data_IF_862600074223
#
_entry.id   IF_862600074223
#
_cell.length_a   1.000
_cell.length_b   1.000
_cell.length_c   1.000
_cell.angle_alpha   90.00
_cell.angle_beta   90.00
_cell.angle_gamma   90.00
#
_symmetry.space_group_name_H-M   'P 1'
#
loop_
_entity.id
_entity.type
_entity.pdbx_description
1 polymer ?
#
# COMPACT_ATOMS: atom_id res chain seq x y z
N UNK A 1 -24.94 -30.31 1.47
CA UNK A 1 -24.03 -30.44 2.33
C UNK A 1 -23.97 -29.03 3.52
N UNK A 2 -24.12 -29.49 4.89
CA UNK A 2 -23.56 -28.50 5.68
C UNK A 2 -21.72 -28.33 5.64
N UNK A 3 -21.68 -26.77 5.16
CA UNK A 3 -19.99 -26.93 5.26
C UNK A 3 -19.63 -27.49 6.68
N UNK A 4 -18.41 -28.00 7.09
CA UNK A 4 -17.48 -28.51 8.48
C UNK A 4 -17.49 -26.68 9.03
N UNK A 5 -18.03 -26.95 10.22
CA UNK A 5 -17.63 -25.74 11.07
C UNK A 5 -16.37 -25.71 11.84
N UNK A 6 -15.68 -24.91 11.79
CA UNK A 6 -14.10 -23.99 12.85
C UNK A 6 -14.09 -22.91 13.03
N UNK A 7 -13.42 -22.91 14.21
CA UNK A 7 -13.12 -21.96 15.41
C UNK A 7 -12.23 -20.93 14.72
N UNK A 8 -12.30 -19.78 14.70
CA UNK A 8 -11.46 -18.62 14.52
C UNK A 8 -10.98 -18.02 15.39
N UNK A 9 -9.75 -17.50 15.65
CA UNK A 9 -9.14 -16.29 16.84
C UNK A 9 -8.26 -15.28 15.94
N UNK A 10 -9.54 -13.92 16.35
CA UNK A 10 -8.49 -12.81 15.30
C UNK A 10 -8.52 -11.95 16.27
N UNK A 11 -7.20 -11.61 16.28
CA UNK A 11 -6.49 -10.56 17.71
C UNK A 11 -7.66 -10.60 18.89
N UNK A 12 -7.22 -12.32 19.25
CA UNK A 12 -7.80 -12.81 20.62
C UNK A 12 -9.31 -12.89 20.71
N UNK A 13 -9.68 -13.15 19.68
CA UNK A 13 -11.59 -13.09 19.38
C UNK A 13 -11.84 -13.76 18.68
N UNK A 14 -12.37 -14.73 19.28
CA UNK A 14 -12.87 -16.25 18.56
C UNK A 14 -14.29 -16.14 18.35
N UNK A 15 -14.42 -15.98 16.94
CA UNK A 15 -15.53 -16.05 16.15
C UNK A 15 -15.92 -18.18 15.56
N UNK A 16 -17.04 -18.07 15.16
CA UNK A 16 -17.74 -19.33 14.09
C UNK A 16 -17.29 -19.38 12.46
N UNK A 17 -16.78 -19.90 11.82
CA UNK A 17 -16.44 -19.72 10.51
C UNK A 17 -17.05 -20.79 10.09
N UNK A 18 -17.02 -21.72 8.44
CA UNK A 18 -16.89 -22.47 7.67
C UNK A 18 -15.77 -22.84 7.18
N UNK A 19 -15.65 -23.88 7.51
CA UNK A 19 -14.03 -24.72 6.43
C UNK A 19 -14.48 -23.99 4.72
N UNK A 20 -13.62 -23.61 3.70
CA UNK A 20 -13.88 -23.49 2.47
C UNK A 20 -14.05 -21.96 2.57
N UNK A 21 -14.57 -21.14 4.00
CA UNK A 21 -14.77 -19.63 3.71
C UNK A 21 -13.17 -19.14 3.67
N UNK A 22 -13.38 -17.51 3.05
CA UNK A 22 -11.99 -16.91 3.09
C UNK A 22 -11.92 -16.02 4.33
N UNK A 23 -10.50 -15.87 4.75
CA UNK A 23 -10.19 -14.92 5.80
C UNK A 23 -11.48 -13.92 6.33
N UNK A 24 -11.21 -12.78 5.32
CA UNK A 24 -12.39 -11.93 5.10
C UNK A 24 -13.88 -12.31 5.63
N UNK A 25 -14.11 -13.51 4.48
CA UNK A 25 -15.90 -13.61 4.76
C UNK A 25 -15.84 -14.01 5.99
N UNK A 26 -14.83 -15.22 6.63
CA UNK A 26 -15.20 -15.49 8.03
C UNK A 26 -15.48 -14.12 9.13
N UNK A 27 -13.98 -13.54 9.19
CA UNK A 27 -14.18 -12.17 9.91
C UNK A 27 -15.47 -11.48 9.68
N UNK A 28 -16.28 -11.15 8.92
CA UNK A 28 -17.42 -10.51 8.23
C UNK A 28 -18.71 -11.09 8.82
N UNK A 29 -18.82 -12.00 8.63
CA UNK A 29 -20.08 -13.68 9.19
C UNK A 29 -19.49 -13.43 11.07
N UNK A 30 -18.55 -13.10 11.28
CA UNK A 30 -18.33 -13.14 12.67
C UNK A 30 -18.33 -11.79 13.54
N UNK A 31 -19.06 -10.62 12.36
CA UNK A 31 -18.95 -9.39 12.85
C UNK A 31 -17.92 -8.83 12.79
N UNK A 32 -16.84 -9.23 13.12
CA UNK A 32 -15.43 -8.25 12.79
C UNK A 32 -15.23 -8.52 11.31
N UNK A 33 -13.99 -7.06 10.75
CA UNK A 33 -14.04 -6.07 10.00
C UNK A 33 -12.55 -6.24 9.65
N UNK A 34 -12.02 -7.27 8.92
CA UNK A 34 -10.45 -7.34 8.90
C UNK A 34 -10.34 -6.19 8.03
N UNK A 35 -9.04 -5.37 8.00
CA UNK A 35 -8.66 -4.42 6.96
C UNK A 35 -9.02 -5.28 5.52
N UNK A 36 -9.54 -4.36 4.58
CA UNK A 36 -9.41 -5.07 3.23
C UNK A 36 -9.61 -3.89 2.14
N UNK A 37 -9.42 -3.91 0.50
CA UNK A 37 -10.11 -3.28 -0.37
C UNK A 37 -10.49 -3.96 -1.63
N UNK A 38 -9.49 -4.35 -2.16
CA UNK A 38 -9.38 -4.59 -3.41
C UNK A 38 -10.65 -6.16 -3.70
N UNK A 39 -10.18 -6.89 -2.85
CA UNK A 39 -10.33 -8.55 -3.21
C UNK A 39 -10.00 -9.54 -3.85
N UNK A 40 -8.83 -8.86 -4.59
CA UNK A 40 -8.51 -9.76 -5.49
C UNK A 40 -7.03 -9.99 -5.27
N UNK A 41 -6.43 -10.23 -4.23
CA UNK A 41 -5.18 -10.41 -4.05
C UNK A 41 -4.13 -9.42 -4.43
N UNK A 42 -4.33 -8.06 -5.32
CA UNK A 42 -3.40 -7.23 -5.36
C UNK A 42 -2.93 -5.87 -4.71
N UNK A 43 -4.18 -5.40 -3.82
CA UNK A 43 -3.52 -4.17 -3.04
C UNK A 43 -2.61 -4.29 -1.78
N UNK A 44 -2.95 -6.08 -0.85
CA UNK A 44 -2.20 -6.37 0.08
C UNK A 44 -3.01 -6.13 1.01
N UNK A 45 -3.79 -5.16 1.13
CA UNK A 45 -4.52 -4.64 2.61
C UNK A 45 -4.77 -5.78 3.49
N UNK A 46 -5.60 -6.41 2.94
CA UNK A 46 -5.82 -7.67 3.66
C UNK A 46 -4.81 -8.76 4.39
N UNK A 47 -3.71 -8.51 4.03
CA UNK A 47 -2.48 -9.07 5.05
C UNK A 47 -2.58 -9.39 6.05
N UNK A 48 -2.37 -10.32 6.81
CA UNK A 48 -2.85 -10.78 7.86
C UNK A 48 -1.63 -11.88 8.27
N UNK A 49 -1.31 -12.27 9.53
CA UNK A 49 -0.35 -12.86 10.32
C UNK A 49 -1.78 -14.21 10.38
N UNK A 50 -0.32 -15.21 10.03
CA UNK A 50 -1.16 -16.55 10.84
C UNK A 50 -0.21 -16.88 12.23
N UNK A 51 -0.79 -16.97 13.29
CA UNK A 51 -0.11 -17.46 14.56
C UNK A 51 -0.11 -18.82 14.58
N UNK A 52 -1.50 -19.55 14.24
CA UNK A 52 -1.64 -21.30 14.39
C UNK A 52 -2.98 -21.91 13.92
N UNK A 53 -2.61 -22.73 13.38
CA UNK A 53 -3.90 -23.44 12.32
C UNK A 53 -4.07 -24.01 11.26
N UNK A 54 -4.60 -24.15 9.99
CA UNK A 54 -5.09 -24.09 9.17
C UNK A 54 -5.72 -23.85 8.21
N UNK A 55 -4.64 -22.92 7.23
CA UNK A 55 -4.94 -21.92 6.33
C UNK A 55 -4.31 -21.94 5.34
N UNK A 56 -5.21 -23.02 4.28
CA UNK A 56 -4.48 -22.42 2.69
C UNK A 56 -3.87 -21.04 2.27
N UNK A 57 -2.71 -20.78 2.37
CA UNK A 57 -2.27 -19.38 1.41
C UNK A 57 -2.84 -19.32 -0.32
N UNK A 58 -3.14 -20.05 -0.65
CA UNK A 58 -2.87 -20.43 -2.14
C UNK A 58 -1.95 -18.98 -3.01
N UNK A 59 -0.70 -19.85 -2.46
CA UNK A 59 0.21 -19.31 -2.94
C UNK A 59 0.53 -17.39 -2.41
N UNK A 60 -0.13 -17.30 -1.32
CA UNK A 60 0.02 -15.39 -0.69
C UNK A 60 0.83 -15.11 0.37
N UNK A 61 1.40 -16.57 0.47
CA UNK A 61 2.20 -16.52 1.96
C UNK A 61 3.37 -15.79 1.64
N UNK A 62 4.02 -14.93 2.33
CA UNK A 62 5.16 -14.44 2.71
C UNK A 62 5.19 -14.51 4.81
N UNK A 63 6.86 -15.18 4.86
CA UNK A 63 7.17 -15.48 6.08
C UNK A 63 5.45 -16.35 6.76
N UNK A 64 5.56 -15.64 7.76
CA UNK A 64 4.02 -16.44 8.83
C UNK A 64 2.47 -15.25 7.83
N UNK A 65 2.90 -14.88 7.18
CA UNK A 65 1.63 -13.73 6.51
C UNK A 65 0.21 -14.76 5.41
N UNK A 66 -0.63 -14.16 5.46
CA UNK A 66 -1.10 -14.45 4.20
C UNK A 66 -2.22 -13.73 3.91
N UNK A 67 -2.91 -13.35 2.26
CA UNK A 67 -3.78 -12.45 2.05
C UNK A 67 -5.34 -12.75 2.37
N UNK A 68 -5.84 -12.47 3.71
CA UNK A 68 -6.95 -12.94 3.64
C UNK A 68 -7.90 -12.31 2.99
N UNK A 69 -8.32 -12.13 1.50
CA UNK A 69 -9.00 -12.28 0.62
C UNK A 69 -8.82 -13.47 -0.41
N UNK A 70 -8.34 -13.91 -0.22
CA UNK A 70 -7.40 -15.46 -1.43
C UNK A 70 -7.63 -16.60 -0.10
N UNK A 71 -6.90 -16.12 1.16
CA UNK A 71 -6.51 -17.43 2.15
C UNK A 71 -7.82 -17.79 2.53
N UNK A 72 -7.85 -19.50 2.65
CA UNK A 72 -9.14 -20.11 2.58
C UNK A 72 -8.81 -21.40 4.13
N UNK A 73 -10.20 -21.30 4.83
CA UNK A 73 -9.95 -22.44 6.05
C UNK A 73 -10.12 -23.58 6.10
N UNK A 74 -8.92 -24.29 6.68
CA UNK A 74 -9.10 -25.72 6.24
C UNK A 74 -9.68 -26.29 7.88
N UNK A 75 -9.15 -25.89 8.49
CA UNK A 75 -9.46 -26.22 10.07
C UNK A 75 -9.79 -24.41 11.03
N UNK A 76 -9.66 -24.98 12.33
CA UNK A 76 -9.34 -24.19 13.15
C UNK A 76 -8.00 -23.30 13.14
N UNK A 77 -7.91 -21.94 13.16
CA UNK A 77 -6.98 -20.65 12.67
C UNK A 77 -6.93 -20.00 13.53
N UNK A 78 -5.67 -19.44 14.20
CA UNK A 78 -5.50 -18.47 14.77
C UNK A 78 -4.55 -17.59 13.92
N UNK A 79 -4.76 -15.84 13.49
CA UNK A 79 -4.62 -14.67 13.01
C UNK A 79 -4.56 -13.42 13.71
N UNK A 80 -3.63 -12.89 13.71
CA UNK A 80 -3.59 -11.60 13.96
C UNK A 80 -3.04 -10.69 12.88
N UNK A 81 -3.78 -9.02 13.13
CA UNK A 81 -3.21 -7.73 12.21
C UNK A 81 -3.00 -6.61 13.27
N UNK A 82 -2.40 -6.19 12.51
CA UNK A 82 -2.13 -4.76 13.56
C UNK A 82 -3.14 -3.69 13.09
N UNK A 83 -3.37 -2.93 14.88
CA UNK A 83 -4.28 -1.77 14.58
C UNK A 83 -4.20 -1.47 13.57
N UNK A 84 -5.17 -0.64 12.57
CA UNK A 84 -5.23 0.36 11.70
C UNK A 84 -6.74 1.20 12.42
N UNK A 85 -6.50 2.62 11.69
CA UNK A 85 -7.50 3.45 11.15
C UNK A 85 -8.70 2.68 10.61
N UNK A 86 -10.20 3.08 11.30
CA UNK A 86 -11.53 2.75 10.56
C UNK A 86 -11.53 2.88 9.69
N UNK A 87 -11.97 2.48 8.43
CA UNK A 87 -12.22 2.65 6.84
C UNK A 87 -13.46 4.10 6.97
N UNK A 88 -13.29 4.92 6.69
CA UNK A 88 -14.00 5.78 6.32
C UNK A 88 -14.61 6.80 5.14
N UNK A 89 -15.57 7.35 4.94
CA UNK A 89 -15.76 8.21 3.91
C UNK A 89 -15.80 9.85 4.38
N UNK A 90 -15.03 10.40 4.38
CA UNK A 90 -15.03 11.94 4.57
C UNK A 90 -15.36 13.23 3.43
N UNK A 91 -16.02 14.10 3.32
CA UNK A 91 -16.03 15.34 2.17
C UNK A 91 -14.81 15.69 2.51
N UNK A 92 -14.84 16.54 1.29
CA UNK A 92 -13.73 17.70 1.43
C UNK A 92 -13.84 18.26 -0.12
N UNK A 93 -12.77 19.62 0.13
CA UNK A 93 -12.69 20.32 -0.80
C UNK A 93 -11.11 20.43 -1.21
N UNK A 94 -10.46 20.21 -2.90
CA UNK A 94 -9.10 20.81 -3.13
C UNK A 94 -9.10 22.31 -2.73
N UNK A 95 -7.65 22.17 -1.87
CA UNK A 95 -7.68 23.85 -1.19
C UNK A 95 -6.26 23.99 -2.29
N UNK A 96 -5.65 23.43 -2.85
CA UNK A 96 -4.47 24.67 -3.38
C UNK A 96 -4.46 23.10 -4.41
N UNK A 97 -3.92 23.46 -5.60
CA UNK A 97 -2.56 22.38 -6.25
C UNK A 97 -1.44 23.39 -7.05
N UNK A 98 -0.50 22.67 -6.48
CA UNK A 98 0.96 23.32 -6.70
C UNK A 98 1.70 22.66 -7.16
N UNK A 99 2.39 22.95 -8.26
CA UNK A 99 3.31 22.16 -9.03
C UNK A 99 4.52 22.20 -8.23
N UNK A 100 5.16 20.85 -8.48
CA UNK A 100 6.29 20.66 -7.98
C UNK A 100 8.03 20.90 -8.72
N UNK A 101 7.57 20.26 -10.06
CA UNK A 101 8.74 20.08 -11.09
C UNK A 101 7.97 19.10 -11.96
N UNK A 102 7.51 20.00 -13.22
CA UNK A 102 7.45 19.55 -14.53
C UNK A 102 5.69 18.78 -14.26
N UNK A 103 5.54 17.53 -14.04
CA UNK A 103 4.22 16.76 -14.25
C UNK A 103 4.03 16.45 -13.01
N UNK A 104 4.89 16.59 -11.81
CA UNK A 104 4.56 16.32 -10.41
C UNK A 104 3.62 17.30 -9.70
N UNK A 105 2.53 16.89 -9.34
CA UNK A 105 1.32 18.23 -8.40
C UNK A 105 1.34 17.27 -7.02
N UNK A 106 1.46 18.46 -6.17
CA UNK A 106 1.27 18.49 -4.94
C UNK A 106 -0.15 19.04 -5.16
N UNK A 107 -1.51 18.41 -4.31
CA UNK A 107 -2.72 18.78 -4.34
C UNK A 107 -3.20 18.41 -2.75
N UNK A 108 -3.37 19.47 -2.32
CA UNK A 108 -3.90 19.62 -1.12
C UNK A 108 -5.67 19.48 -0.88
N UNK A 109 -5.84 18.80 -0.20
CA UNK A 109 -7.42 18.34 0.05
C UNK A 109 -7.72 18.85 1.56
N UNK A 110 -8.97 19.77 1.90
CA UNK A 110 -9.17 19.95 3.13
C UNK A 110 -10.73 19.03 3.17
N UNK A 111 -10.49 18.65 4.19
CA UNK A 111 -11.74 17.72 4.85
C UNK A 111 -13.04 18.64 5.86
N UNK A 112 -13.96 17.89 6.04
CA UNK A 112 -14.54 18.41 6.72
C UNK A 112 -14.22 18.26 8.38
N UNK A 113 -13.35 17.15 8.07
CA UNK A 113 -13.12 16.15 9.64
C UNK A 113 -11.91 15.92 9.83
N UNK A 114 -10.64 15.88 10.30
CA UNK A 114 -9.76 14.94 10.24
C UNK A 114 -9.73 13.58 9.68
N UNK A 115 -8.85 13.14 9.11
CA UNK A 115 -8.71 11.92 8.03
C UNK A 115 -7.60 11.18 9.14
N UNK A 116 -7.86 10.03 10.06
CA UNK A 116 -6.81 9.11 10.87
C UNK A 116 -6.17 8.38 10.06
N UNK A 117 -4.97 7.96 9.39
CA UNK A 117 -3.78 7.80 8.35
C UNK A 117 -2.79 7.62 8.95
N UNK A 118 -2.08 6.04 8.76
CA UNK A 118 -0.93 5.69 9.30
C UNK A 118 0.38 5.77 7.99
N UNK A 119 1.84 6.42 8.25
CA UNK A 119 2.70 7.05 7.48
C UNK A 119 3.01 5.48 6.20
N UNK A 120 2.13 5.65 4.86
CA UNK A 120 2.72 4.52 4.01
C UNK A 120 1.09 3.66 3.95
N UNK A 121 0.24 4.57 4.07
CA UNK A 121 -1.25 4.20 4.05
C UNK A 121 -1.71 4.86 2.78
N UNK A 122 -2.86 4.41 1.78
CA UNK A 122 -3.92 5.23 0.62
C UNK A 122 -4.76 5.91 0.72
N UNK A 123 -5.28 6.52 0.39
CA UNK A 123 -6.88 6.74 0.28
C UNK A 123 -7.13 6.97 -0.92
N UNK A 124 -8.70 6.45 -1.05
CA UNK A 124 -9.38 6.38 -2.21
C UNK A 124 -10.11 8.00 -2.75
N UNK A 125 -9.45 8.70 -3.11
CA UNK A 125 -10.26 9.94 -3.81
C UNK A 125 -10.93 10.10 -4.64
N UNK A 126 -12.37 10.77 -4.98
CA UNK A 126 -12.95 10.61 -5.78
C UNK A 126 -13.46 12.46 -6.10
N UNK A 127 -12.66 13.20 -7.20
CA UNK A 127 -13.27 14.24 -7.30
C UNK A 127 -14.77 14.05 -8.37
N UNK A 128 -15.63 15.21 -7.95
CA UNK A 128 -16.85 15.37 -8.48
C UNK A 128 -16.96 15.25 -10.12
N UNK A 129 -17.70 14.41 -10.22
CA UNK A 129 -18.00 14.19 -11.84
C UNK A 129 -16.52 13.29 -12.73
N UNK A 130 -15.70 12.56 -11.54
CA UNK A 130 -14.48 12.12 -12.30
C UNK A 130 -14.09 10.40 -11.66
N UNK A 131 -14.07 9.29 -11.80
CA UNK A 131 -13.63 8.08 -11.57
C UNK A 131 -12.65 8.42 -10.21
N UNK A 132 -13.10 7.15 -9.66
CA UNK A 132 -12.08 7.17 -7.92
C UNK A 132 -10.44 7.15 -8.25
N UNK A 133 -10.03 7.45 -7.23
CA UNK A 133 -8.19 7.27 -8.03
C UNK A 133 -7.75 7.07 -6.16
N UNK A 134 -6.70 5.70 -6.67
CA UNK A 134 -6.09 5.94 -5.58
C UNK A 134 -4.68 6.61 -4.94
N UNK A 135 -4.84 7.16 -3.75
CA UNK A 135 -3.58 8.31 -3.63
C UNK A 135 -2.80 7.93 -2.17
N UNK A 136 -1.67 7.91 -2.58
CA UNK A 136 -1.17 7.60 -1.10
C UNK A 136 -0.59 9.14 -0.51
N UNK A 137 -1.55 9.66 0.99
CA UNK A 137 -0.85 10.66 1.82
C UNK A 137 0.34 10.71 2.11
N UNK A 138 0.78 11.92 1.99
CA UNK A 138 2.27 12.20 2.49
C UNK A 138 2.23 14.01 3.18
N UNK A 139 3.38 13.66 3.73
CA UNK A 139 4.17 15.01 4.85
C UNK A 139 4.21 16.04 4.03
N UNK A 140 4.21 17.21 4.15
CA UNK A 140 4.39 18.61 3.77
C UNK A 140 6.02 18.34 4.14
N UNK A 141 6.66 19.29 2.92
CA UNK A 141 8.34 19.26 2.92
C UNK A 141 8.29 20.29 4.20
N UNK A 142 7.75 21.32 4.15
CA UNK A 142 8.13 22.42 5.25
C UNK A 142 7.53 21.44 6.68
N UNK A 143 7.05 20.52 6.79
CA UNK A 143 6.20 19.60 7.72
C UNK A 143 5.67 20.45 8.62
N UNK A 144 4.61 21.46 7.74
CA UNK A 144 3.47 22.30 8.47
C UNK A 144 1.89 21.42 8.84
N UNK A 145 2.08 19.69 8.84
CA UNK A 145 0.86 19.18 8.03
C UNK A 145 -0.06 19.10 9.41
N UNK A 146 -1.54 19.96 8.65
CA UNK A 146 -3.03 20.79 9.41
C UNK A 146 -3.47 19.05 9.53
N UNK A 147 -4.24 18.91 10.70
CA UNK A 147 -4.83 17.42 10.64
C UNK A 147 -5.95 17.46 10.18
N UNK A 148 -6.99 18.34 9.83
CA UNK A 148 -8.21 18.44 8.17
C UNK A 148 -7.52 18.64 6.88
N UNK A 149 -5.80 18.75 6.79
CA UNK A 149 -5.59 18.54 5.03
C UNK A 149 -4.93 17.99 4.93
N UNK A 150 -4.93 17.08 4.10
CA UNK A 150 -4.48 15.61 2.84
C UNK A 150 -3.49 16.51 2.12
N UNK A 151 -2.37 15.96 1.96
CA UNK A 151 -1.65 16.37 0.80
C UNK A 151 -1.38 15.17 0.26
N UNK A 152 -1.28 15.27 -1.44
CA UNK A 152 -0.72 14.12 -2.10
C UNK A 152 -0.11 14.53 -3.22
N UNK A 153 1.02 13.78 -3.35
CA UNK A 153 1.78 14.01 -4.72
C UNK A 153 1.24 13.09 -5.70
N UNK A 154 0.73 13.88 -7.37
CA UNK A 154 0.68 13.61 -8.05
C UNK A 154 1.07 13.55 -9.66
N UNK A 155 1.49 12.67 -10.23
CA UNK A 155 1.88 12.32 -11.35
C UNK A 155 0.61 12.77 -12.53
N UNK A 156 1.19 13.59 -13.21
CA UNK A 156 0.12 13.51 -14.37
C UNK A 156 0.37 13.24 -15.46
N UNK A 157 -0.33 12.28 -16.00
CA UNK A 157 -0.17 11.48 -17.19
C UNK A 157 -0.65 12.24 -18.47
N UNK A 158 -0.40 12.20 -19.55
CA UNK A 158 -1.14 12.86 -20.86
C UNK A 158 -2.30 12.16 -21.20
N UNK A 159 -3.63 12.65 -21.29
CA UNK A 159 -4.96 11.86 -21.83
C UNK A 159 -5.72 10.79 -20.17
N UNK A 160 -4.73 10.99 -19.29
CA UNK A 160 -5.42 10.68 -17.60
C UNK A 160 -6.71 11.08 -17.21
N UNK A 161 -8.22 10.20 -17.59
CA UNK A 161 -9.87 10.87 -16.92
C UNK A 161 -9.25 11.84 -15.89
N UNK A 162 -8.40 11.47 -14.92
CA UNK A 162 -8.15 12.27 -13.93
C UNK A 162 -7.08 13.51 -13.32
N UNK A 163 -6.04 12.38 -13.70
CA UNK A 163 -4.61 13.92 -13.68
C UNK A 163 -4.60 14.64 -14.21
N UNK A 164 -5.09 14.87 -15.50
CA UNK A 164 -4.46 15.13 -16.87
C UNK A 164 -5.93 16.84 -16.63
N UNK A 165 -6.42 16.32 -15.40
CA UNK A 165 -7.56 17.63 -15.32
C UNK A 165 -7.57 18.80 -13.82
N UNK A 166 -6.44 17.93 -13.28
CA UNK A 166 -5.64 18.77 -12.06
C UNK A 166 -5.18 19.90 -12.66
N UNK A 167 -5.60 21.16 -12.11
CA UNK A 167 -5.18 22.02 -12.48
C UNK A 167 -6.05 23.16 -13.43
N UNK A 168 -7.00 22.24 -14.06
CA UNK A 168 -8.36 22.77 -14.98
C UNK A 168 -9.62 22.79 -14.56
N UNK A 169 -9.83 21.64 -14.91
CA UNK A 169 -11.72 21.16 -14.90
C UNK A 169 -11.75 20.56 -13.39
N UNK A 170 -10.33 20.25 -12.37
CA UNK A 170 -10.28 19.89 -11.44
C UNK A 170 -9.26 20.79 -11.07
N UNK A 171 -9.92 22.16 -9.98
CA UNK A 171 -9.54 23.06 -9.02
C UNK A 171 -9.59 23.03 -7.79
N UNK A 172 -8.92 24.77 -7.35
CA UNK A 172 -9.45 25.39 -5.93
C UNK A 172 -11.15 25.12 -5.79
N UNK A 173 -11.42 24.83 -4.28
CA UNK A 173 -12.97 24.36 -4.17
C UNK A 173 -13.28 23.22 -4.79
N UNK A 174 -12.93 22.82 -5.80
CA UNK A 174 -13.59 21.19 -6.16
C UNK A 174 -13.99 20.42 -5.24
N UNK A 175 -14.99 19.61 -5.20
CA UNK A 175 -15.35 18.78 -4.08
C UNK A 175 -14.79 17.57 -4.33
N UNK A 176 -14.47 16.99 -3.43
CA UNK A 176 -13.67 15.22 -3.00
C UNK A 176 -14.39 14.29 -2.21
N UNK A 177 -14.48 12.91 -2.23
CA UNK A 177 -14.65 12.08 -1.51
C UNK A 177 -13.41 11.55 -1.21
N UNK A 178 -12.76 11.63 0.23
CA UNK A 178 -11.91 10.51 0.52
C UNK A 178 -13.07 9.20 1.42
N UNK A 179 -11.97 8.54 0.52
CA UNK A 179 -12.29 6.57 1.71
C UNK A 179 -11.46 6.31 1.89
N UNK A 180 -11.58 5.62 2.95
CA UNK A 180 -9.95 4.79 3.95
C UNK A 180 -9.76 5.60 5.05
N UNK A 181 -8.60 5.02 5.51
CA UNK A 181 -7.33 4.27 5.32
C UNK A 181 -7.40 2.79 4.55
N UNK A 182 -6.58 2.53 3.45
CA UNK A 182 -6.21 1.27 3.54
C UNK A 182 -4.52 1.34 3.15
N UNK A 183 -4.44 -0.45 2.86
CA UNK A 183 -2.75 -0.56 2.57
C UNK A 183 -2.54 -1.23 3.86
N UNK A 184 -1.30 -1.92 3.70
CA UNK A 184 -0.53 -2.74 4.63
C UNK A 184 1.02 -2.04 4.59
N UNK A 185 1.05 -0.69 4.00
CA UNK A 185 2.66 -0.38 3.23
C UNK A 185 3.19 0.45 4.69
N UNK A 186 2.48 0.54 5.33
CA UNK A 186 2.85 1.58 6.78
C UNK A 186 3.69 1.45 7.80
N UNK A 187 4.26 2.69 8.18
CA UNK A 187 5.47 2.48 9.87
C UNK A 187 4.73 1.55 10.65
N UNK A 188 5.62 0.76 10.87
CA UNK A 188 4.46 0.21 12.54
C UNK A 188 5.99 1.00 13.65
N UNK A 189 5.34 0.59 15.01
CA UNK A 189 6.56 1.08 15.97
C UNK A 189 7.46 -0.01 16.47
N UNK A 190 8.54 -0.13 15.78
CA UNK A 190 9.60 -1.59 16.37
C UNK A 190 11.17 -0.45 15.64
N UNK A 191 11.88 -1.83 16.53
CA UNK A 191 13.45 -0.63 17.13
C UNK A 191 14.14 -1.38 15.75
N UNK A 192 13.94 -2.03 14.88
CA UNK A 192 14.25 -2.60 13.72
C UNK A 192 14.93 -1.67 12.33
N UNK A 193 16.25 -2.24 12.06
CA UNK A 193 16.67 -1.00 10.96
C UNK A 193 15.76 -1.17 9.58
N UNK A 194 15.47 0.22 9.18
CA UNK A 194 14.94 0.16 7.97
C UNK A 194 15.13 0.44 6.66
N UNK A 195 14.92 -0.61 5.65
CA UNK A 195 15.24 -0.09 4.57
C UNK A 195 13.87 0.90 3.21
N UNK A 196 14.07 1.60 2.85
CA UNK A 196 12.79 2.15 2.36
C UNK A 196 13.22 2.63 0.81
N UNK A 197 12.17 2.16 0.03
CA UNK A 197 12.60 2.21 -1.29
C UNK A 197 11.62 2.85 -2.02
N UNK A 198 11.90 3.27 -3.22
CA UNK A 198 10.13 3.78 -4.32
C UNK A 198 11.12 4.15 -5.61
N UNK A 199 9.88 4.73 -6.34
CA UNK A 199 10.02 4.65 -7.57
C UNK A 199 9.02 5.80 -7.68
N UNK A 200 9.46 6.65 -8.63
CA UNK A 200 8.77 7.93 -9.17
C UNK A 200 7.39 8.27 -8.06
N UNK A 201 6.21 8.66 -8.38
CA UNK A 201 5.51 8.83 -6.75
C UNK A 201 5.40 8.46 -5.82
N UNK A 202 5.77 6.90 -5.73
CA UNK A 202 5.92 5.93 -4.63
C UNK A 202 6.85 6.52 -3.40
N UNK A 203 7.45 7.80 -4.24
CA UNK A 203 8.42 8.55 -2.90
C UNK A 203 7.03 9.23 -1.77
N UNK A 204 6.45 9.77 -2.21
CA UNK A 204 5.15 10.00 -1.63
C UNK A 204 4.98 9.37 -0.03
N UNK A 205 4.57 8.25 -0.13
CA UNK A 205 4.47 6.89 1.03
C UNK A 205 5.59 7.25 2.41
N UNK A 206 7.21 7.08 0.96
CA UNK A 206 8.23 6.85 1.77
C UNK A 206 8.99 7.53 2.03
N UNK A 207 8.69 9.25 2.02
CA UNK A 207 8.73 9.94 2.64
C UNK A 207 7.77 10.63 3.41
N UNK A 208 6.46 9.86 4.05
CA UNK A 208 6.13 10.07 5.10
C UNK A 208 6.35 9.35 6.30
N UNK A 209 6.86 7.78 5.94
CA UNK A 209 7.32 6.45 6.35
C UNK A 209 8.79 7.20 6.77
N UNK A 210 9.41 7.78 6.13
CA UNK A 210 11.02 8.81 6.45
C UNK A 210 11.07 9.24 7.97
N UNK A 211 9.33 10.11 7.27
CA UNK A 211 9.55 11.71 8.51
C UNK A 211 9.06 11.50 9.82
N UNK A 212 8.15 9.93 9.52
CA UNK A 212 7.55 9.70 11.17
C UNK A 212 8.54 8.52 11.38
N UNK A 213 9.40 8.16 10.78
CA UNK A 213 10.83 7.23 11.80
C UNK A 213 11.33 8.45 12.12
N UNK A 214 12.22 9.37 11.53
CA UNK A 214 13.03 9.91 12.30
C UNK A 214 12.21 11.07 13.69
N UNK A 215 11.21 11.59 13.16
CA UNK A 215 10.50 11.79 14.25
C UNK A 215 10.28 11.28 15.50
N UNK A 216 9.91 9.71 15.50
CA UNK A 216 9.44 9.14 16.61
C UNK A 216 10.70 8.41 17.33
N UNK A 217 11.43 7.75 16.07
CA UNK A 217 12.63 7.00 16.70
C UNK A 217 14.00 8.03 16.05
N UNK A 218 14.78 9.26 16.72
CA UNK A 218 15.57 9.70 15.90
C UNK A 218 17.01 9.05 15.40
N UNK A 219 17.15 8.00 16.24
CA UNK A 219 18.59 7.26 16.63
C UNK A 219 18.20 5.82 15.56
N UNK A 220 17.11 5.33 15.10
CA UNK A 220 16.53 4.41 13.93
C UNK A 220 17.90 4.18 13.10
N UNK A 221 18.77 3.43 12.61
CA UNK A 221 18.89 3.17 11.05
C UNK A 221 17.48 3.17 9.87
N UNK A 222 18.39 4.35 9.12
CA UNK A 222 17.36 4.40 7.80
C UNK A 222 18.44 4.35 7.29
N UNK A 223 18.29 3.60 5.78
CA UNK A 223 18.57 3.37 4.75
C UNK A 223 17.56 3.70 3.35
N UNK A 224 18.07 4.61 2.12
CA UNK A 224 16.90 5.05 1.85
C UNK A 224 17.27 4.89 -0.07
N UNK A 225 16.59 4.16 -1.00
CA UNK A 225 16.85 3.93 -2.16
C UNK A 225 15.70 4.65 -3.17
N UNK A 226 15.95 5.68 -3.81
CA UNK A 226 15.03 6.26 -4.58
C UNK A 226 15.02 6.40 -6.13
N UNK A 227 14.40 5.48 -6.68
CA UNK A 227 14.24 5.04 -8.25
C UNK A 227 13.57 5.53 -9.24
N UNK A 228 13.90 6.43 -10.39
CA UNK A 228 12.69 7.32 -11.56
C UNK A 228 13.67 5.85 -12.80
N UNK A 229 12.79 6.54 -13.55
CA UNK A 229 12.92 6.38 -15.25
C UNK A 229 13.89 7.00 -15.64
N UNK A 230 13.64 8.39 -15.36
CA UNK A 230 14.78 9.58 -15.73
C UNK A 230 14.75 10.29 -14.47
N UNK A 231 16.52 11.30 -14.25
CA UNK A 231 16.60 11.70 -13.64
C UNK A 231 15.78 13.18 -13.44
N UNK A 232 15.03 13.41 -13.88
CA UNK A 232 13.27 14.18 -13.61
C UNK A 232 12.38 13.64 -12.84
N UNK A 233 12.52 12.72 -12.53
CA UNK A 233 11.39 11.73 -12.15
C UNK A 233 11.60 11.45 -10.36
N UNK A 234 13.13 12.19 -9.95
CA UNK A 234 13.56 12.81 -8.86
C UNK A 234 13.44 13.98 -8.57
N UNK A 235 12.07 13.54 -8.03
CA UNK A 235 11.19 15.04 -8.30
C UNK A 235 10.87 16.14 -6.52
N UNK A 236 11.56 15.14 -5.93
CA UNK A 236 11.83 15.80 -3.89
C UNK A 236 13.20 16.31 -4.03
N UNK A 237 13.78 16.58 -4.23
CA UNK A 237 15.49 17.16 -4.10
C UNK A 237 15.42 17.33 -2.73
N UNK A 238 14.73 18.15 -2.21
CA UNK A 238 14.97 18.98 -1.15
C UNK A 238 14.77 17.92 -0.21
N UNK A 239 13.76 17.06 -0.10
CA UNK A 239 13.57 16.41 1.15
C UNK A 239 14.78 15.36 1.04
N UNK A 240 15.29 15.00 -0.11
CA UNK A 240 16.53 14.31 -0.32
C UNK A 240 17.27 14.89 0.74
N UNK A 241 17.58 16.06 0.18
CA UNK A 241 18.58 16.78 0.89
C UNK A 241 18.40 16.74 2.77
N UNK A 242 16.76 16.80 3.07
CA UNK A 242 16.41 17.10 4.43
C UNK A 242 17.08 16.05 5.08
N UNK A 243 16.81 14.50 4.23
CA UNK A 243 17.12 13.16 5.07
C UNK A 243 18.57 13.36 5.31
N UNK A 244 19.48 13.28 4.36
CA UNK A 244 21.17 13.31 3.89
C UNK A 244 21.28 14.35 5.39
N UNK A 245 20.84 15.15 5.43
CA UNK A 245 21.11 16.33 6.88
C UNK A 245 20.62 15.56 7.98
N UNK A 246 19.96 14.68 8.32
CA UNK A 246 19.77 13.69 9.53
C UNK A 246 20.64 12.66 9.42
N UNK A 247 21.49 12.04 8.77
CA UNK A 247 22.40 11.02 8.81
C UNK A 247 21.83 9.72 8.06
N UNK A 248 20.82 9.97 7.20
CA UNK A 248 20.03 9.18 5.88
C UNK A 248 21.03 9.14 5.59
N UNK A 249 20.94 7.19 5.04
CA UNK A 249 21.89 7.14 3.81
C UNK A 249 20.86 7.16 2.58
N UNK A 250 21.27 7.68 1.56
CA UNK A 250 19.89 7.86 0.63
C UNK A 250 21.30 7.70 -0.59
N UNK A 251 21.02 6.74 -1.59
CA UNK A 251 21.02 5.98 -3.12
C UNK A 251 20.04 6.41 -3.92
N UNK A 252 20.82 7.30 -4.81
CA UNK A 252 19.44 7.50 -5.78
C UNK A 252 19.83 7.24 -7.39
N UNK A 253 18.73 6.61 -8.08
CA UNK A 253 19.42 6.04 -9.78
C UNK A 253 18.24 6.50 -10.51
N UNK A 254 18.61 6.70 -11.72
CA UNK A 254 17.63 6.51 -12.75
C UNK A 254 18.20 5.81 -14.28
N UNK A 255 17.52 5.47 -15.00
CA UNK A 255 18.07 5.07 -16.18
C UNK A 255 19.02 5.76 -17.39
N UNK A 256 18.65 7.44 -16.67
CA UNK A 256 20.05 8.28 -17.85
C UNK A 256 20.74 8.76 -16.55
N UNK A 257 20.99 7.97 -15.35
CA UNK A 257 21.92 8.28 -14.08
C UNK A 257 22.89 8.56 -14.71
N UNK A 258 23.64 9.38 -14.49
CA UNK A 258 25.52 10.10 -14.85
C UNK A 258 26.37 8.81 -13.74
N UNK A 259 26.06 8.48 -13.02
CA UNK A 259 26.93 7.10 -11.66
C UNK A 259 27.86 8.11 -11.45
N UNK A 260 27.51 8.98 -11.23
CA UNK A 260 28.36 10.04 -9.86
C UNK A 260 27.66 10.16 -8.91
N UNK A 261 26.35 10.87 -9.38
CA UNK A 261 25.46 11.65 -8.10
C UNK A 261 24.14 10.77 -7.98
N UNK A 262 23.40 10.18 -9.58
CA UNK A 262 22.60 9.04 -9.70
C UNK A 262 22.71 7.86 -10.57
N UNK A 263 22.92 6.58 -9.98
CA UNK A 263 23.53 5.50 -10.46
C UNK A 263 22.48 4.83 -11.27
N UNK A 264 23.22 4.51 -12.52
CA UNK A 264 22.44 3.60 -13.37
C UNK A 264 22.23 2.36 -13.09
N UNK A 265 21.38 1.90 -12.22
CA UNK A 265 20.66 0.88 -11.83
C UNK A 265 19.59 0.46 -11.58
N UNK A 266 19.03 -0.92 -11.08
CA UNK A 266 17.32 -0.77 -10.39
C UNK A 266 17.75 -0.61 -8.98
N UNK A 267 16.54 0.27 -8.55
CA UNK A 267 16.72 0.10 -6.56
C UNK A 267 16.74 -0.77 -6.02
N UNK A 268 16.15 -1.94 -6.75
CA UNK A 268 16.66 -3.42 -5.82
C UNK A 268 17.85 -4.06 -5.89
N UNK A 269 18.66 -3.75 -6.73
CA UNK A 269 20.05 -3.81 -6.51
C UNK A 269 21.09 -2.78 -5.52
N UNK A 270 20.69 -2.03 -5.24
CA UNK A 270 21.38 -0.85 -4.38
C UNK A 270 20.53 -0.48 -2.84
N UNK A 271 19.89 -1.83 -3.01
CA UNK A 271 19.86 -1.53 -1.51
C UNK A 271 20.65 -1.73 0.25
N UNK A 272 21.90 -2.27 -0.19
CA UNK A 272 23.10 -2.94 0.11
C UNK A 272 23.01 -4.48 0.88
N UNK A 273 23.77 -4.93 1.73
CA UNK A 273 23.75 -5.91 2.50
C UNK A 273 22.20 -5.92 3.85
N UNK A 274 21.42 -6.92 3.54
CA UNK A 274 19.97 -7.42 4.13
C UNK A 274 20.18 -8.66 5.32
N UNK A 275 19.57 -8.37 6.11
CA UNK A 275 19.60 -9.37 7.05
C UNK A 275 17.88 -9.69 7.53
N UNK A 276 17.67 -10.75 7.84
CA UNK A 276 15.94 -11.15 8.48
C UNK A 276 15.73 -9.68 9.14
N UNK A 277 16.16 -9.16 10.28
CA UNK A 277 16.49 -8.36 10.94
C UNK A 277 15.78 -6.74 10.70
N UNK A 278 15.79 -6.76 9.52
CA UNK A 278 15.50 -5.71 7.89
C UNK A 278 14.21 -5.80 7.82
N UNK A 279 13.64 -4.48 7.99
CA UNK A 279 12.43 -4.25 7.76
C UNK A 279 12.08 -3.34 6.34
N UNK A 280 11.66 -3.82 5.58
CA UNK A 280 11.95 -2.80 3.85
C UNK A 280 10.63 -2.80 3.52
N UNK A 281 10.16 -1.06 3.36
CA UNK A 281 9.11 -0.22 2.78
C UNK A 281 9.51 -0.31 1.36
N UNK A 282 8.54 -0.38 0.76
CA UNK A 282 8.79 -0.47 -0.85
C UNK A 282 7.40 0.27 -1.60
N UNK A 283 7.24 1.42 -2.22
CA UNK A 283 6.38 1.99 -3.21
C UNK A 283 6.82 2.53 -4.49
N UNK A 284 5.49 2.24 -5.63
CA UNK A 284 5.72 2.70 -6.29
C UNK A 284 5.36 1.81 -7.33
N UNK A 285 6.17 1.87 -9.08
CA UNK A 285 5.55 0.27 -9.72
C UNK A 285 5.67 -0.68 -9.22
N UNK A 286 4.91 -1.76 -9.73
CA UNK A 286 4.37 -2.92 -9.71
C UNK A 286 6.04 -3.84 -9.67
N UNK A 287 6.93 -3.58 -10.51
CA UNK A 287 7.69 -4.10 -10.90
C UNK A 287 8.71 -3.67 -10.04
N UNK A 288 9.14 -2.94 -9.39
CA UNK A 288 9.90 -2.16 -8.72
C UNK A 288 9.33 -3.19 -7.19
N UNK A 289 8.32 -2.80 -6.74
CA UNK A 289 7.93 -3.89 -5.49
C UNK A 289 8.20 -5.02 -5.22
N UNK A 290 8.18 -6.25 -6.70
CA UNK A 290 7.72 -7.50 -6.65
C UNK A 290 9.46 -7.41 -6.84
N UNK A 291 10.23 -7.11 -7.51
CA UNK A 291 11.86 -7.32 -7.56
C UNK A 291 12.37 -6.74 -6.14
N UNK A 292 12.02 -5.71 -5.29
CA UNK A 292 12.68 -5.82 -4.23
C UNK A 292 11.73 -6.74 -2.82
N UNK A 293 10.74 -7.47 -3.24
CA UNK A 293 10.22 -8.45 -2.72
C UNK A 293 10.95 -9.94 -2.31
N UNK A 294 11.41 -10.08 -3.47
CA UNK A 294 12.16 -11.22 -4.16
C UNK A 294 13.67 -11.15 -2.75
N UNK A 295 14.51 -9.96 -3.25
CA UNK A 295 15.61 -9.73 -2.52
C UNK A 295 14.67 -9.70 -0.81
N UNK A 296 14.15 -9.37 -0.73
CA UNK A 296 13.54 -9.38 0.91
C UNK A 296 13.25 -10.28 1.14
N UNK A 297 12.55 -11.66 0.10
CA UNK A 297 12.31 -13.01 0.91
C UNK A 297 13.79 -13.84 0.82
N UNK A 298 14.60 -13.46 -0.11
CA UNK A 298 16.08 -13.75 -0.05
C UNK A 298 16.88 -13.68 1.15
N UNK A 299 16.86 -12.33 1.57
CA UNK A 299 17.57 -12.01 3.00
C UNK A 299 16.55 -12.20 4.29
N UNK A 300 15.77 -13.38 4.10
CA UNK A 300 14.46 -13.81 5.49
C UNK A 300 14.24 -12.14 5.77
N UNK A 301 14.35 -10.83 5.21
CA UNK A 301 13.82 -10.02 5.64
C UNK A 301 12.28 -9.57 5.78
N UNK A 302 11.93 -8.48 6.79
CA UNK A 302 10.55 -8.16 6.71
C UNK A 302 9.86 -7.31 5.85
N UNK A 303 8.21 -7.53 4.55
CA UNK A 303 8.60 -6.30 4.01
C UNK A 303 6.96 -6.35 3.78
N UNK A 304 6.79 -5.18 3.52
CA UNK A 304 5.78 -4.04 3.34
C UNK A 304 5.70 -3.32 2.13
N UNK A 305 4.56 -3.43 1.62
CA UNK A 305 4.53 -2.80 0.19
C UNK A 305 3.30 -1.25 -0.21
N UNK A 306 3.29 -0.47 -0.75
CA UNK A 306 2.30 -0.13 -1.53
C UNK A 306 2.28 -0.28 -3.39
N UNK A 307 2.06 -0.69 -4.05
CA UNK A 307 2.16 -1.32 -5.65
C UNK A 307 1.16 -0.43 -5.90
N UNK A 308 1.40 0.35 -6.98
CA UNK A 308 0.95 1.62 -7.66
C UNK A 308 0.34 1.04 -8.90
N UNK A 309 -0.87 0.48 -9.12
CA UNK A 309 -1.43 -0.15 -10.03
C UNK A 309 -2.15 1.06 -10.59
N UNK A 310 -2.05 0.98 -12.58
CA UNK A 310 -2.52 1.56 -13.47
C UNK A 310 -3.57 1.42 -13.56
N UNK A 311 -4.99 2.10 -13.21
CA UNK A 311 -6.31 1.46 -13.20
C UNK A 311 -6.55 1.14 -14.66
N UNK A 312 -6.52 -0.12 -15.42
CA UNK A 312 -7.31 -0.01 -16.48
C UNK A 312 -8.66 0.63 -16.12
N UNK A 313 -8.83 1.20 -17.61
CA UNK A 313 -10.63 1.40 -17.89
C UNK A 313 -11.23 0.24 -17.86
N UNK A 314 -12.18 0.37 -16.83
CA UNK A 314 -13.00 -0.57 -16.22
C UNK A 314 -13.86 -0.72 -17.66
N UNK A 315 -13.75 -2.55 -18.22
CA UNK A 315 -14.85 -2.31 -18.93
C UNK A 315 -15.66 -3.43 -18.21
N UNK A 316 -16.79 -2.98 -17.45
CA UNK A 316 -18.05 -3.79 -17.12
C UNK A 316 -17.62 -5.30 -17.06
N UNK A 317 -17.56 -5.84 -17.90
CA UNK A 317 -17.46 -7.48 -18.41
C UNK A 317 -16.62 -8.18 -17.72
N UNK A 318 -15.33 -7.50 -17.61
CA UNK A 318 -14.27 -8.40 -16.93
C UNK A 318 -14.63 -9.14 -15.87
N UNK A 319 -15.18 -8.22 -14.71
CA UNK A 319 -15.72 -8.12 -13.42
C UNK A 319 -16.61 -9.30 -12.96
N UNK A 320 -17.67 -9.49 -14.08
CA UNK A 320 -18.87 -10.64 -13.73
C UNK A 320 -18.33 -11.86 -14.48
N UNK A 321 -17.00 -11.72 -15.11
CA UNK A 321 -16.74 -13.08 -15.58
C UNK A 321 -15.77 -13.57 -14.57
N UNK A 322 -15.07 -12.91 -13.97
CA UNK A 322 -14.32 -13.75 -12.71
C UNK A 322 -15.49 -13.70 -11.85
N UNK A 323 -16.95 -13.33 -11.08
CA UNK A 323 -17.41 -13.36 -10.28
C UNK A 323 -18.29 -14.57 -10.57
N UNK A 324 -18.51 -15.02 -11.94
CA UNK A 324 -18.93 -16.25 -12.13
C UNK A 324 -18.45 -17.06 -12.25
N UNK A 325 -16.88 -17.31 -12.51
CA UNK A 325 -15.78 -18.31 -12.24
C UNK A 325 -15.27 -18.59 -10.98
N UNK A 326 -16.03 -17.64 -9.86
CA UNK A 326 -15.62 -18.05 -8.68
C UNK A 326 -17.10 -18.49 -8.46
N UNK A 327 -17.93 -18.91 -8.66
CA UNK A 327 -19.09 -19.70 -8.51
C UNK A 327 -18.82 -21.48 -9.06
N UNK A 328 -18.12 -21.29 -10.07
CA UNK A 328 -17.86 -22.35 -11.03
C UNK A 328 -16.92 -23.37 -10.48
N UNK A 329 -16.29 -23.00 -9.68
CA UNK A 329 -15.11 -23.88 -8.50
C UNK A 329 -15.92 -24.56 -7.57
N UNK A 330 -16.82 -25.25 -7.96
CA UNK A 330 -17.48 -25.95 -6.57
C UNK A 330 -16.51 -27.67 -6.48
N UNK A 331 -16.15 -28.65 -5.82
CA UNK A 331 -15.44 -29.22 -6.40
C UNK A 331 -16.25 -29.95 -6.59
N UNK A 332 -16.61 -30.83 -8.14
CA UNK A 332 -17.48 -31.97 -8.40
C UNK A 332 -16.28 -33.14 -7.43
N UNK A 333 -17.12 -33.86 -6.33
CA UNK A 333 -17.38 -35.28 -5.92
C UNK A 333 -16.98 -36.21 -6.93
N UNK A 334 -15.42 -37.04 -6.80
CA UNK A 334 -15.77 -38.31 -7.43
C UNK A 334 -16.14 -39.06 -6.79
N UNK A 335 -17.23 -39.39 -7.53
CA UNK A 335 -18.01 -41.13 -7.18
C UNK A 335 -16.94 -42.02 -7.05
N UNK A 336 -16.80 -43.16 -7.11
CA UNK A 336 -15.65 -44.24 -7.03
C UNK A 336 -16.14 -45.26 -7.48
N UNK A 337 -16.77 -45.75 -8.21
CA UNK A 337 -17.31 -47.11 -8.44
C UNK A 337 -16.25 -48.58 -8.88
N UNK A 338 -15.75 -48.94 -7.58
CA UNK A 338 -15.37 -50.32 -8.06
C UNK A 338 -15.73 -51.38 -5.84
#
# INVERSE_FOLDING_TARGET
MSKSTCTVTINGKKIKANVGDTLIDAGLGGRLVLPHDCCSGQCETCRVRVLDGQVDSLGTDEKNTVLGCLAVLEGDAEISYDPVPIVKTIKGTVESIQKIKDDYLEVRVRTVKPVTWLPGQYLRATFSGFPARDYSPTTPLNLDAEQDVIVFHIKVYPNSVVSSKLGSEIAKGHSVKLRGPFGNGFLRRQPEPIVLTSTGTGFAPIWAIAVAAILGQPERDIRLVVGARTKDGLYMRDAIRWLRNRGVSVTLTASDGDDETILTARPCELLGELTEDHVIYSAGAPSHVEATREVARQAGATFYADPFFVAEESSGLKMLASALLRKARTPFATAAAS
#
